data_IF_872916244835
#
_entry.id   IF_872916244835
#
_cell.length_a   1.000
_cell.length_b   1.000
_cell.length_c   1.000
_cell.angle_alpha   90.00
_cell.angle_beta   90.00
_cell.angle_gamma   90.00
#
_symmetry.space_group_name_H-M   'P 1'
#
loop_
_entity.id
_entity.type
_entity.pdbx_description
1 polymer ?
#
# COMPACT_ATOMS: atom_id res chain seq x y z
N UNK A 1 7.18 -5.04 10.30
CA UNK A 1 6.05 -5.51 10.21
C UNK A 1 4.99 -3.88 10.04
N UNK A 2 3.99 -3.89 9.09
CA UNK A 2 3.06 -3.06 9.24
C UNK A 2 1.89 -3.16 10.05
N UNK A 3 1.53 -2.44 11.43
CA UNK A 3 1.14 -2.94 12.44
C UNK A 3 -0.37 -2.38 11.77
N UNK A 4 -0.58 -1.36 11.12
CA UNK A 4 -2.11 -1.45 10.27
C UNK A 4 -2.23 -1.03 9.09
N UNK A 5 -3.26 -1.84 8.29
CA UNK A 5 -3.81 -1.23 7.29
C UNK A 5 -5.15 -0.71 7.14
N UNK A 6 -5.35 -0.06 6.20
CA UNK A 6 -6.33 1.06 6.02
C UNK A 6 -7.25 1.00 4.67
N UNK A 7 -8.55 0.61 4.55
CA UNK A 7 -9.41 0.42 3.02
C UNK A 7 -10.18 1.95 2.85
N UNK A 8 -10.18 2.64 2.23
CA UNK A 8 -11.12 3.73 2.03
C UNK A 8 -11.77 3.34 0.52
N UNK A 9 -13.27 3.58 0.94
CA UNK A 9 -14.05 3.50 -0.01
C UNK A 9 -14.66 4.44 -0.50
N UNK A 10 -14.86 4.82 -2.11
CA UNK A 10 -14.88 6.19 -2.21
C UNK A 10 -15.70 6.35 -3.74
N UNK A 11 -16.97 6.77 -3.14
CA UNK A 11 -18.06 6.87 -4.92
C UNK A 11 -17.40 8.02 -5.64
N UNK A 12 -17.13 7.69 -6.64
CA UNK A 12 -16.90 8.66 -7.80
C UNK A 12 -17.84 8.55 -9.35
N UNK A 13 -18.89 8.73 -8.63
CA UNK A 13 -19.70 9.00 -9.67
C UNK A 13 -20.32 7.23 -10.47
N UNK A 14 -20.03 6.94 -11.61
CA UNK A 14 -20.21 5.84 -12.07
C UNK A 14 -19.32 4.65 -11.51
N UNK A 15 -18.25 4.99 -11.30
CA UNK A 15 -16.98 4.44 -10.15
C UNK A 15 -16.74 4.68 -8.75
N UNK A 16 -16.16 3.42 -7.67
CA UNK A 16 -15.34 3.68 -6.89
C UNK A 16 -13.90 3.66 -6.82
N UNK A 17 -13.38 4.35 -5.72
CA UNK A 17 -11.69 4.48 -5.69
C UNK A 17 -11.45 3.73 -4.68
N UNK A 18 -10.94 2.58 -4.54
CA UNK A 18 -10.34 2.37 -3.59
C UNK A 18 -9.11 2.22 -3.50
N UNK A 19 -8.68 2.86 -2.02
CA UNK A 19 -7.65 3.19 -1.17
C UNK A 19 -6.71 2.50 -0.13
N UNK A 20 -5.89 1.75 -0.17
CA UNK A 20 -5.02 1.18 0.82
C UNK A 20 -4.08 1.63 1.67
N UNK A 21 -4.14 2.21 2.54
CA UNK A 21 -3.52 2.84 3.22
C UNK A 21 -2.26 2.10 3.99
N UNK A 22 -1.45 1.93 4.03
CA UNK A 22 -0.03 1.06 5.01
C UNK A 22 0.31 2.00 5.86
N UNK A 23 0.58 1.42 7.01
CA UNK A 23 1.08 2.25 7.69
C UNK A 23 2.64 1.33 8.37
N UNK A 24 3.80 1.87 7.80
CA UNK A 24 5.08 1.11 8.15
C UNK A 24 5.68 1.79 9.63
N UNK A 25 6.22 0.94 10.52
CA UNK A 25 7.37 1.21 11.18
C UNK A 25 8.32 1.31 10.90
N UNK A 26 9.16 2.05 10.97
CA UNK A 26 10.39 2.23 10.85
C UNK A 26 11.21 2.89 11.93
N UNK A 27 12.08 2.01 12.81
CA UNK A 27 12.23 2.98 13.69
C UNK A 27 13.65 4.16 13.69
N UNK A 28 13.64 4.88 14.79
CA UNK A 28 14.10 6.46 13.90
C UNK A 28 15.33 6.06 13.66
N UNK A 29 16.47 5.45 14.18
CA UNK A 29 17.81 4.66 13.77
C UNK A 29 17.86 3.87 12.70
N UNK A 30 17.16 2.95 12.07
CA UNK A 30 16.97 2.38 10.94
C UNK A 30 16.32 3.03 9.90
N UNK A 31 15.65 4.38 10.20
CA UNK A 31 14.79 5.49 8.85
C UNK A 31 16.07 6.09 8.82
N UNK A 32 17.40 6.40 9.46
CA UNK A 32 18.06 7.11 9.13
C UNK A 32 19.71 6.46 8.70
N UNK A 33 19.74 5.93 9.51
CA UNK A 33 21.04 4.97 8.65
C UNK A 33 20.63 3.84 7.71
N UNK A 34 19.85 3.45 7.29
CA UNK A 34 19.20 2.59 6.63
C UNK A 34 18.36 2.46 5.06
N UNK A 35 18.26 4.02 4.73
CA UNK A 35 17.86 5.08 3.97
C UNK A 35 17.60 3.94 2.61
N UNK A 36 18.35 3.33 1.92
CA UNK A 36 18.28 2.77 0.71
C UNK A 36 17.72 1.20 1.26
N UNK A 37 18.23 0.77 2.20
CA UNK A 37 17.16 -0.43 2.27
C UNK A 37 15.78 -0.17 2.78
N UNK A 38 15.15 1.03 3.72
CA UNK A 38 13.90 0.89 3.72
C UNK A 38 13.00 1.38 2.00
N UNK A 39 14.01 2.21 1.59
CA UNK A 39 13.27 2.71 0.19
C UNK A 39 12.88 1.35 -0.77
N UNK A 40 13.52 0.41 -0.60
CA UNK A 40 13.96 -0.84 -1.48
C UNK A 40 12.73 -1.76 -0.41
N UNK A 41 12.20 -1.41 0.46
CA UNK A 41 11.21 -2.39 1.17
C UNK A 41 10.11 -1.55 0.71
N UNK A 42 10.06 -0.36 0.78
CA UNK A 42 9.27 0.64 0.81
C UNK A 42 8.25 0.00 -1.15
N UNK A 43 9.09 0.62 -1.59
CA UNK A 43 8.86 -0.26 -3.31
C UNK A 43 8.35 -1.68 -3.60
N UNK A 44 8.96 -2.46 -2.69
CA UNK A 44 8.99 -4.02 -3.27
C UNK A 44 7.42 -4.06 -2.17
N UNK A 45 7.27 -3.73 -1.37
CA UNK A 45 5.64 -3.79 -1.20
C UNK A 45 4.93 -2.85 -1.51
N UNK A 46 4.65 -1.59 -1.79
CA UNK A 46 4.33 -0.61 -2.93
C UNK A 46 3.82 -1.67 -4.59
N UNK A 47 5.01 -2.03 -4.71
CA UNK A 47 4.50 -3.15 -6.04
C UNK A 47 3.58 -4.21 -5.74
N UNK A 48 4.10 -4.64 -5.12
CA UNK A 48 3.27 -6.13 -4.30
C UNK A 48 1.33 -5.93 -3.65
N UNK A 49 1.40 -4.79 -3.47
CA UNK A 49 0.19 -4.40 -3.21
C UNK A 49 -0.53 -3.49 -4.44
N UNK A 50 0.18 -3.18 -5.30
CA UNK A 50 -0.33 -3.03 -6.10
C UNK A 50 -0.96 -3.98 -7.48
N UNK A 51 -0.22 -5.04 -7.77
CA UNK A 51 -0.32 -6.51 -8.15
C UNK A 51 -2.17 -6.88 -7.21
N UNK A 52 -2.00 -6.52 -6.18
CA UNK A 52 -2.76 -6.83 -5.52
C UNK A 52 -4.25 -6.43 -5.68
N UNK A 53 -4.15 -4.58 -5.80
CA UNK A 53 -5.34 -4.15 -6.10
C UNK A 53 -5.93 -4.23 -7.74
N UNK A 54 -5.05 -4.53 -8.52
CA UNK A 54 -5.01 -4.73 -9.80
C UNK A 54 -6.22 -6.04 -10.08
N UNK A 55 -5.74 -7.08 -9.28
CA UNK A 55 -6.72 -8.24 -9.17
C UNK A 55 -7.79 -8.02 -8.43
N UNK A 56 -7.46 -7.92 -7.51
CA UNK A 56 -9.28 -6.84 -6.83
C UNK A 56 -10.16 -6.75 -7.70
N UNK A 57 -9.48 -5.49 -8.67
CA UNK A 57 -10.46 -4.29 -9.99
C UNK A 57 -11.25 -5.99 -10.58
N UNK A 58 -10.08 -6.73 -11.46
CA UNK A 58 -10.80 -7.57 -12.13
C UNK A 58 -11.79 -8.62 -11.66
N UNK A 59 -11.55 -8.83 -9.95
CA UNK A 59 -12.54 -9.65 -9.48
C UNK A 59 -13.96 -8.96 -9.55
N UNK A 60 -14.50 -7.44 -9.21
CA UNK A 60 -15.30 -6.79 -8.90
C UNK A 60 -15.70 -5.71 -9.90
N UNK A 61 -15.22 -5.95 -11.26
CA UNK A 61 -15.87 -5.51 -12.28
C UNK A 61 -16.21 -6.53 -13.76
N UNK A 62 -15.84 -7.91 -13.01
CA UNK A 62 -17.01 -8.78 -13.37
C UNK A 62 -17.90 -8.74 -13.58
#
# INVERSE_FOLDING_TARGET
>A
MSPKVEWLIEPKGSHSVFTAITYMRAGHLWSKLFKKGMKNIIEAHNKHTWEEAKNLKKILEK
#
